data_IF_932609018134
#
_entry.id   IF_932609018134
#
_cell.length_a   1.000
_cell.length_b   1.000
_cell.length_c   1.000
_cell.angle_alpha   90.00
_cell.angle_beta   90.00
_cell.angle_gamma   90.00
#
_symmetry.space_group_name_H-M   'P 1'
#
loop_
_entity.id
_entity.type
_entity.pdbx_description
1 polymer ?
#
# COMPACT_ATOMS: atom_id res chain seq x y z
N UNK A 1 -12.25 -24.36 -74.16
CA UNK A 1 -12.66 -25.17 -73.51
C UNK A 1 -12.46 -25.02 -71.65
N UNK A 2 -12.39 -23.79 -71.22
CA UNK A 2 -12.15 -23.27 -69.80
C UNK A 2 -12.05 -21.59 -69.49
N UNK A 3 -13.01 -21.28 -70.34
CA UNK A 3 -12.82 -19.46 -70.39
C UNK A 3 -14.03 -19.06 -69.36
N UNK A 4 -15.39 -19.78 -69.18
CA UNK A 4 -16.39 -19.22 -69.31
C UNK A 4 -16.17 -19.21 -67.81
N UNK A 5 -15.99 -20.36 -66.82
CA UNK A 5 -16.01 -20.68 -65.65
C UNK A 5 -15.07 -19.09 -64.60
N UNK A 6 -14.18 -18.94 -65.29
CA UNK A 6 -13.74 -17.95 -63.88
C UNK A 6 -14.53 -16.23 -64.39
N UNK A 7 -15.01 -15.84 -65.47
CA UNK A 7 -16.05 -14.47 -65.09
C UNK A 7 -17.77 -15.05 -64.20
N UNK A 8 -18.06 -16.19 -63.77
CA UNK A 8 -19.18 -15.97 -63.12
C UNK A 8 -18.17 -16.33 -61.50
N UNK A 9 -17.52 -16.63 -61.17
CA UNK A 9 -16.60 -16.59 -59.83
C UNK A 9 -16.29 -14.61 -59.59
N UNK A 10 -15.95 -14.28 -60.30
CA UNK A 10 -15.60 -13.15 -60.06
C UNK A 10 -17.19 -11.79 -59.83
N UNK A 11 -18.14 -12.16 -60.82
CA UNK A 11 -19.73 -11.33 -60.59
C UNK A 11 -19.95 -11.68 -59.45
N UNK A 12 -19.96 -13.06 -58.70
CA UNK A 12 -20.09 -13.33 -57.17
C UNK A 12 -19.72 -12.68 -56.15
N UNK A 13 -18.72 -12.22 -56.17
CA UNK A 13 -17.58 -11.48 -55.12
C UNK A 13 -18.16 -10.06 -54.78
N UNK A 14 -18.73 -9.14 -55.70
CA UNK A 14 -19.19 -7.77 -55.49
C UNK A 14 -20.05 -7.57 -55.33
N UNK A 15 -21.58 -8.37 -55.02
CA UNK A 15 -22.64 -7.99 -54.47
C UNK A 15 -22.85 -8.31 -52.52
N UNK A 16 -21.14 -8.51 -52.23
CA UNK A 16 -21.31 -8.87 -50.48
C UNK A 16 -20.53 -7.47 -49.97
N UNK A 17 -20.80 -6.08 -50.87
CA UNK A 17 -19.80 -5.39 -50.05
C UNK A 17 -20.67 -4.01 -49.66
N UNK A 18 -22.34 -4.50 -49.45
CA UNK A 18 -22.71 -3.29 -48.86
C UNK A 18 -22.93 -2.69 -47.03
N UNK A 19 -22.25 -2.30 -46.90
CA UNK A 19 -21.59 -1.91 -45.74
C UNK A 19 -22.81 -1.12 -44.94
N UNK A 20 -23.93 -1.87 -44.41
CA UNK A 20 -25.36 -0.50 -43.97
C UNK A 20 -24.64 -0.25 -42.78
N UNK A 21 -24.35 1.27 -42.48
CA UNK A 21 -24.16 1.92 -41.83
C UNK A 21 -25.34 2.33 -40.88
N UNK A 22 -25.60 1.65 -39.55
CA UNK A 22 -26.46 2.14 -38.74
C UNK A 22 -26.03 2.70 -37.94
N UNK A 23 -26.85 3.73 -37.81
CA UNK A 23 -26.49 5.12 -36.73
C UNK A 23 -26.49 3.96 -34.70
N UNK A 24 -25.02 4.42 -34.54
CA UNK A 24 -24.92 3.59 -33.25
C UNK A 24 -25.54 4.65 -32.52
N UNK A 25 -26.95 4.54 -31.47
CA UNK A 25 -26.79 5.44 -30.60
C UNK A 25 -25.73 5.25 -29.34
N UNK A 26 -25.22 6.49 -28.85
CA UNK A 26 -24.21 6.27 -28.27
C UNK A 26 -24.52 6.37 -26.37
N UNK A 27 -24.91 5.40 -26.09
CA UNK A 27 -25.18 5.53 -24.27
C UNK A 27 -24.49 6.30 -23.72
N UNK A 28 -24.79 7.29 -22.82
CA UNK A 28 -24.13 7.99 -21.83
C UNK A 28 -23.02 7.17 -21.05
N UNK A 29 -22.07 7.30 -20.54
CA UNK A 29 -21.44 6.43 -20.07
C UNK A 29 -22.27 6.63 -18.37
N UNK A 30 -21.79 5.77 -17.78
CA UNK A 30 -22.87 5.40 -16.27
C UNK A 30 -22.27 6.55 -14.99
N UNK A 31 -23.23 7.27 -15.14
CA UNK A 31 -22.55 8.03 -13.94
C UNK A 31 -21.79 7.71 -12.88
N UNK A 32 -20.71 7.75 -12.96
CA UNK A 32 -19.16 7.10 -12.30
C UNK A 32 -19.91 7.13 -10.78
N UNK A 33 -20.24 5.71 -10.02
CA UNK A 33 -20.09 5.84 -8.87
C UNK A 33 -19.14 6.41 -8.02
N UNK A 34 -19.33 7.41 -7.09
CA UNK A 34 -17.87 7.76 -6.17
C UNK A 34 -17.22 6.59 -5.68
N UNK A 35 -15.87 6.48 -6.29
CA UNK A 35 -14.69 5.44 -5.94
C UNK A 35 -14.73 5.54 -4.71
N UNK A 36 -15.75 4.79 -3.26
CA UNK A 36 -15.18 4.69 -2.02
C UNK A 36 -13.42 4.35 -2.21
N UNK A 37 -12.60 5.23 -2.07
CA UNK A 37 -10.96 4.45 -2.01
C UNK A 37 -11.08 4.35 -0.27
N UNK A 38 -11.17 2.35 -0.14
CA UNK A 38 -10.67 2.26 1.21
C UNK A 38 -9.40 2.22 0.67
N UNK A 39 -8.57 3.44 1.23
CA UNK A 39 -7.08 3.26 1.24
C UNK A 39 -6.87 2.18 2.29
N UNK A 40 -6.22 1.20 1.63
CA UNK A 40 -5.72 -0.09 2.90
C UNK A 40 -4.92 0.54 3.86
N UNK A 41 -5.25 0.74 5.12
CA UNK A 41 -4.34 0.64 6.32
C UNK A 41 -3.49 0.58 6.12
N UNK A 42 -2.03 0.92 5.55
CA UNK A 42 -1.01 0.33 5.27
C UNK A 42 -0.47 1.05 6.99
N UNK A 43 -0.93 -0.01 8.27
CA UNK A 43 0.23 0.18 9.44
C UNK A 43 1.75 0.10 9.01
N UNK A 44 1.50 1.45 8.94
CA UNK A 44 3.06 2.16 8.98
C UNK A 44 3.91 2.25 9.86
N UNK A 45 3.25 1.41 11.31
CA UNK A 45 3.60 1.21 12.54
C UNK A 45 4.72 0.11 12.73
N UNK A 46 6.01 0.36 12.65
CA UNK A 46 7.87 -0.69 12.69
C UNK A 46 6.54 -1.84 13.61
N UNK A 47 6.72 -2.90 13.51
CA UNK A 47 6.44 -4.18 14.49
C UNK A 47 7.09 -4.14 15.38
N UNK A 48 7.59 -3.62 16.45
CA UNK A 48 8.05 -3.22 17.53
C UNK A 48 7.54 -2.26 18.22
N UNK A 49 6.83 -1.12 17.27
CA UNK A 49 6.06 -0.58 17.93
C UNK A 49 4.93 -0.78 17.85
N UNK A 50 4.48 -1.57 17.15
CA UNK A 50 2.99 -2.24 17.60
C UNK A 50 3.21 -3.36 19.10
N UNK A 51 4.36 -4.16 18.85
CA UNK A 51 4.37 -5.33 20.11
C UNK A 51 4.48 -4.42 21.04
N UNK A 52 5.24 -3.30 21.33
CA UNK A 52 5.87 -2.55 22.60
C UNK A 52 3.65 -1.52 22.71
N UNK A 53 3.34 -1.29 22.03
CA UNK A 53 1.84 -0.68 22.41
C UNK A 53 1.03 -1.89 22.80
N UNK A 54 0.93 -3.34 22.17
CA UNK A 54 0.21 -3.92 22.75
C UNK A 54 0.32 -4.64 24.46
N UNK A 55 2.03 -4.43 24.73
CA UNK A 55 2.54 -5.03 25.82
C UNK A 55 2.23 -3.80 26.93
N UNK A 56 2.12 -2.75 26.25
CA UNK A 56 1.73 -1.33 27.19
C UNK A 56 0.43 -1.25 27.20
N UNK A 57 -0.41 -1.48 26.36
CA UNK A 57 -2.21 -2.14 27.11
C UNK A 57 -2.57 -2.95 27.65
N UNK A 58 -1.70 -4.02 28.20
CA UNK A 58 -1.74 -4.57 29.60
C UNK A 58 -1.35 -4.44 30.66
N UNK A 59 -0.49 -3.44 30.51
CA UNK A 59 -0.14 -2.25 31.74
C UNK A 59 -1.09 -1.91 33.27
N UNK A 60 -0.85 -2.21 34.45
CA UNK A 60 -1.86 -1.49 35.26
C UNK A 60 -1.95 0.25 35.10
N UNK A 61 -3.39 0.81 35.03
CA UNK A 61 -3.66 1.87 34.63
C UNK A 61 -2.80 2.92 35.66
N UNK A 62 -2.21 2.70 36.31
CA UNK A 62 -1.11 3.08 36.83
C UNK A 62 0.05 3.92 36.52
N UNK A 63 -0.13 2.85 35.54
CA UNK A 63 1.70 2.72 34.62
C UNK A 63 1.13 3.09 33.10
N UNK A 64 -0.06 2.64 32.82
CA UNK A 64 -0.38 3.85 31.33
C UNK A 64 -0.25 4.96 31.13
N UNK A 65 0.19 5.31 29.97
CA UNK A 65 0.35 6.83 29.67
C UNK A 65 -1.16 7.60 29.43
N UNK A 66 -1.48 8.22 30.00
CA UNK A 66 -2.80 9.24 29.66
C UNK A 66 -2.78 9.60 28.70
N UNK A 67 -2.01 10.62 28.20
CA UNK A 67 -1.61 11.79 27.40
C UNK A 67 -2.23 10.93 25.30
N UNK A 68 -2.00 9.67 25.55
CA UNK A 68 -2.53 9.10 24.51
C UNK A 68 -4.37 8.39 24.60
N UNK A 69 -4.69 8.47 25.51
CA UNK A 69 -6.67 8.04 25.73
C UNK A 69 -7.23 9.75 25.08
N UNK A 70 -6.70 10.74 25.42
CA UNK A 70 -7.27 11.62 24.20
C UNK A 70 -7.30 11.92 23.05
N UNK A 71 -8.55 11.41 21.80
CA UNK A 71 -8.30 11.56 20.56
C UNK A 71 -7.62 12.34 19.67
N UNK A 72 -7.60 13.47 20.21
CA UNK A 72 -7.65 14.98 19.40
C UNK A 72 -5.83 15.00 19.84
N UNK A 73 -5.69 15.00 21.13
CA UNK A 73 -3.71 14.51 21.48
C UNK A 73 -3.34 13.68 20.65
N UNK A 74 -3.44 12.65 20.05
CA UNK A 74 -3.18 11.60 19.60
C UNK A 74 -3.41 12.00 17.98
N UNK A 75 -4.08 12.34 17.47
CA UNK A 75 -4.91 12.91 16.17
C UNK A 75 -3.90 13.89 15.82
N UNK A 76 -3.58 15.13 16.59
CA UNK A 76 -2.47 15.89 16.71
C UNK A 76 -0.85 15.85 16.49
N UNK A 77 -0.35 14.51 17.25
CA UNK A 77 0.89 13.96 17.31
C UNK A 77 0.77 13.25 16.10
N UNK A 78 -0.14 12.24 15.30
CA UNK A 78 0.16 11.70 14.15
C UNK A 78 0.41 12.39 13.09
N UNK A 79 -0.26 13.91 13.28
CA UNK A 79 -0.11 14.65 12.02
C UNK A 79 1.18 15.66 12.36
N UNK A 80 1.83 15.79 13.17
CA UNK A 80 3.16 16.57 13.37
C UNK A 80 4.54 15.56 13.21
N UNK A 81 3.90 14.23 13.36
CA UNK A 81 5.28 13.48 13.48
C UNK A 81 5.25 12.56 11.85
N UNK A 82 5.09 13.16 11.23
CA UNK A 82 4.87 12.08 10.05
C UNK A 82 5.55 13.05 8.81
N UNK A 83 7.34 12.42 8.69
CA UNK A 83 8.25 12.70 7.95
C UNK A 83 8.64 14.88 7.73
N UNK A 84 9.38 14.94 7.95
CA UNK A 84 10.03 16.32 7.74
C UNK A 84 10.75 16.04 6.64
N UNK A 85 10.85 17.33 5.58
CA UNK A 85 11.48 17.54 4.45
C UNK A 85 12.76 16.42 4.58
N UNK A 86 13.12 15.45 3.66
CA UNK A 86 14.12 14.58 3.55
C UNK A 86 13.89 13.34 4.62
N UNK A 87 13.11 13.03 5.10
CA UNK A 87 12.57 11.96 6.28
C UNK A 87 12.33 10.80 5.58
N UNK A 88 12.71 9.62 5.86
CA UNK A 88 12.35 8.34 5.04
C UNK A 88 11.53 7.49 6.63
N UNK A 89 10.57 6.53 6.27
CA UNK A 89 10.17 5.62 7.00
C UNK A 89 10.99 4.60 6.92
N UNK A 90 11.37 4.75 8.37
CA UNK A 90 12.38 3.44 9.10
C UNK A 90 11.83 2.37 9.19
N UNK A 91 11.63 1.10 7.99
CA UNK A 91 11.24 0.08 7.94
C UNK A 91 11.94 -0.56 8.57
N UNK A 92 13.30 -0.67 8.48
CA UNK A 92 14.46 -1.39 8.78
C UNK A 92 15.30 -0.65 9.75
N UNK A 93 15.55 -1.06 10.89
CA UNK A 93 16.34 -0.65 11.89
C UNK A 93 17.99 -1.00 11.65
N UNK A 94 18.73 0.01 11.84
CA UNK A 94 19.94 -1.14 11.69
C UNK A 94 20.79 -1.29 12.89
N UNK A 95 19.93 -0.61 13.65
CA UNK A 95 20.13 -1.06 15.02
C UNK A 95 19.88 -2.87 15.49
N UNK A 96 18.54 -3.33 14.56
CA UNK A 96 18.26 -4.75 14.83
C UNK A 96 19.47 -5.68 13.98
N UNK A 97 20.47 -5.27 12.92
CA UNK A 97 21.55 -6.12 12.41
C UNK A 97 22.31 -6.46 13.20
N UNK A 98 22.02 -5.83 14.51
CA UNK A 98 23.20 -5.54 15.52
C UNK A 98 23.09 -6.80 16.59
N UNK A 99 23.45 -8.42 16.46
CA UNK A 99 22.86 -9.29 17.16
C UNK A 99 22.90 -9.06 18.96
N UNK A 100 22.02 -9.04 20.08
CA UNK A 100 22.34 -8.48 21.22
C UNK A 100 23.34 -9.25 21.78
N UNK A 101 23.61 -10.09 21.65
CA UNK A 101 25.12 -10.84 22.20
C UNK A 101 26.40 -9.99 21.68
N UNK A 102 26.55 -9.20 20.68
CA UNK A 102 27.58 -8.09 20.29
C UNK A 102 27.53 -7.03 21.37
N UNK A 103 26.37 -6.84 21.21
CA UNK A 103 25.52 -5.54 21.85
C UNK A 103 26.60 -5.47 23.53
N UNK A 104 25.89 -6.88 24.31
CA UNK A 104 26.39 -6.77 25.65
C UNK A 104 28.10 -7.17 25.80
N UNK A 105 28.54 -7.66 24.62
CA UNK A 105 29.75 -7.90 24.55
C UNK A 105 30.40 -6.37 24.86
N UNK A 106 29.72 -5.60 23.59
CA UNK A 106 30.59 -4.03 23.35
C UNK A 106 30.22 -3.21 25.27
N UNK A 107 29.60 -3.35 25.39
CA UNK A 107 28.89 -2.95 26.86
C UNK A 107 29.82 -3.50 28.12
N UNK A 108 30.37 -4.75 27.98
CA UNK A 108 30.61 -5.32 29.20
C UNK A 108 32.61 -4.99 29.27
N UNK A 109 33.14 -5.03 28.11
CA UNK A 109 34.13 -4.28 27.27
C UNK A 109 34.30 -2.59 28.02
N UNK A 110 33.14 -2.53 27.65
CA UNK A 110 32.87 -0.83 27.82
C UNK A 110 32.88 -0.79 29.77
N UNK A 111 32.59 -1.19 30.79
CA UNK A 111 32.43 -1.16 31.69
C UNK A 111 31.07 -1.18 32.38
N UNK A 112 30.10 -1.13 30.98
CA UNK A 112 28.61 -0.46 31.58
C UNK A 112 27.99 -1.55 31.61
N UNK A 113 27.91 -3.15 31.72
CA UNK A 113 27.71 -3.92 31.91
C UNK A 113 28.39 -4.74 32.70
N UNK A 114 27.88 -5.34 33.97
CA UNK A 114 28.08 -5.73 35.48
C UNK A 114 28.97 -7.56 34.75
N UNK A 115 29.74 -7.38 34.88
CA UNK A 115 30.50 -9.02 35.04
C UNK A 115 29.49 -9.98 36.07
N UNK A 116 28.65 -10.78 35.52
CA UNK A 116 27.82 -11.42 36.22
C UNK A 116 29.27 -12.66 36.32
#
# INVERSE_FOLDING_TARGET
MYSEGLLLLVAGLALANGQVFLPQYVLPPPLQQAVTYQQPRVDLAHPEVVLNSQAEAQLPPHLLNPFYKNPRIAQALAKESWFGPGEMHVAHREAEKIPRTRIFSVLKNAGLARRR
#
